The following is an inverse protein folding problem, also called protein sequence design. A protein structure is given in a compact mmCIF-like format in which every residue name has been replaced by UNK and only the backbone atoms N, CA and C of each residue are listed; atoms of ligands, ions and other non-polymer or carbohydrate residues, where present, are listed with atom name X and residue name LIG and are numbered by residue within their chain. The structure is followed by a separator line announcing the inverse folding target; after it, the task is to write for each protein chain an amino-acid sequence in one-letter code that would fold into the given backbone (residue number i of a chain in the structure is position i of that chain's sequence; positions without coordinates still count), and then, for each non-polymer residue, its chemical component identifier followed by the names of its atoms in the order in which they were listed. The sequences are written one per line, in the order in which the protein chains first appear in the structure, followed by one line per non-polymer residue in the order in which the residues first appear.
data_IF_332555428987
#
_entry.id   IF_332555428987
#
_cell.length_a   1.000
_cell.length_b   1.000
_cell.length_c   1.000
_cell.angle_alpha   90.00
_cell.angle_beta   90.00
_cell.angle_gamma   90.00
#
_symmetry.space_group_name_H-M   'P 1'
#
loop_
_entity.id
_entity.type
_entity.pdbx_description
1 polymer ?
#
# COMPACT_ATOMS: atom_id res chain seq x y z
N UNK A 1 -7.57 1.39 -37.13
CA UNK A 1 -7.44 1.82 -35.72
C UNK A 1 -7.38 0.71 -34.73
N UNK A 2 -5.93 0.27 -33.79
CA UNK A 2 -6.07 -0.87 -33.37
C UNK A 2 -6.58 -1.34 -32.07
N UNK A 3 -7.09 -2.24 -31.64
CA UNK A 3 -7.39 -2.60 -30.69
C UNK A 3 -7.31 -2.45 -29.53
N UNK A 4 -6.08 -2.12 -29.21
CA UNK A 4 -5.16 -1.97 -27.46
C UNK A 4 -4.78 -0.23 -27.84
N UNK A 5 -4.87 0.40 -27.10
CA UNK A 5 -3.98 1.40 -26.77
C UNK A 5 -2.57 2.04 -27.29
N UNK A 6 -1.65 0.90 -27.19
CA UNK A 6 -0.40 0.58 -27.33
C UNK A 6 -0.53 0.07 -29.19
N UNK A 7 -1.40 0.27 -29.72
CA UNK A 7 -1.32 -0.23 -31.14
C UNK A 7 -1.79 0.94 -32.06
N UNK A 8 -2.10 2.09 -31.33
CA UNK A 8 -2.39 3.49 -32.10
C UNK A 8 -0.63 4.19 -32.45
N UNK A 9 -0.86 4.48 -33.54
CA UNK A 9 0.32 5.08 -34.21
C UNK A 9 0.55 6.27 -33.84
N UNK A 10 0.17 6.80 -32.81
CA UNK A 10 0.53 8.32 -31.74
C UNK A 10 1.25 7.55 -30.67
N UNK A 11 1.49 6.23 -30.39
CA UNK A 11 1.63 5.80 -28.82
C UNK A 11 2.87 6.11 -28.94
N UNK A 12 3.38 6.23 -27.45
CA UNK A 12 2.70 6.63 -26.34
C UNK A 12 2.54 8.46 -25.80
N UNK A 13 1.58 9.01 -26.93
CA UNK A 13 1.81 10.90 -26.87
C UNK A 13 0.34 10.93 -25.95
N UNK A 14 0.24 10.40 -25.11
CA UNK A 14 -1.03 10.88 -24.12
C UNK A 14 -1.33 11.97 -24.09
N UNK A 15 -2.97 12.36 -24.41
CA UNK A 15 -3.46 13.85 -24.14
C UNK A 15 -4.71 13.56 -23.46
N UNK A 16 -4.88 14.37 -22.24
CA UNK A 16 -6.21 14.82 -21.50
C UNK A 16 -6.50 16.59 -21.19
N UNK A 17 -7.68 16.87 -21.03
CA UNK A 17 -8.84 18.10 -20.79
C UNK A 17 -8.41 18.28 -19.29
N UNK A 18 -7.03 19.21 -19.43
CA UNK A 18 -6.84 19.83 -18.12
C UNK A 18 -7.66 20.89 -17.16
N UNK A 19 -8.44 21.31 -18.04
CA UNK A 19 -9.75 22.02 -17.24
C UNK A 19 -10.28 21.13 -16.60
N UNK A 20 -10.75 19.84 -16.96
CA UNK A 20 -11.73 18.80 -16.27
C UNK A 20 -11.18 18.31 -14.91
N UNK A 21 -9.62 18.41 -15.01
CA UNK A 21 -8.88 17.77 -13.68
C UNK A 21 -8.63 18.84 -12.44
N UNK A 22 -8.67 20.36 -12.91
CA UNK A 22 -8.39 21.42 -12.24
C UNK A 22 -8.81 21.09 -10.57
N UNK A 23 -10.39 21.07 -10.64
CA UNK A 23 -10.85 20.63 -9.36
C UNK A 23 -9.97 19.70 -8.57
N UNK A 24 -10.16 18.41 -9.11
CA UNK A 24 -9.55 17.39 -8.67
C UNK A 24 -7.84 17.46 -7.77
N UNK A 25 -7.38 17.73 -8.99
CA UNK A 25 -5.74 17.94 -8.86
C UNK A 25 -5.65 19.04 -7.64
N UNK A 26 -6.39 20.22 -7.73
CA UNK A 26 -6.51 21.02 -6.40
C UNK A 26 -6.72 20.40 -5.10
N UNK A 27 -8.07 19.78 -5.27
CA UNK A 27 -8.35 18.71 -4.03
C UNK A 27 -7.04 17.71 -2.95
N UNK A 28 -6.94 16.98 -4.29
CA UNK A 28 -5.70 16.16 -3.94
C UNK A 28 -4.43 17.21 -3.54
N UNK A 29 -3.95 18.22 -4.17
CA UNK A 29 -2.95 18.96 -3.91
C UNK A 29 -2.73 19.60 -2.18
N UNK A 30 -4.56 20.43 -1.88
CA UNK A 30 -4.95 20.62 -1.05
C UNK A 30 -4.28 19.56 -0.01
N UNK A 31 -5.06 18.21 0.02
CA UNK A 31 -4.91 17.57 1.41
C UNK A 31 -3.84 16.88 1.29
N UNK A 32 -2.81 16.89 0.50
CA UNK A 32 -1.43 16.12 0.93
C UNK A 32 -0.80 17.56 1.48
N UNK A 33 -1.02 18.68 0.99
CA UNK A 33 -0.36 19.80 1.93
C UNK A 33 -0.73 19.87 3.14
N UNK A 34 -2.19 19.09 3.13
CA UNK A 34 -2.71 19.56 5.09
C UNK A 34 -1.74 18.24 5.70
N UNK A 35 -1.85 17.17 4.88
CA UNK A 35 -1.60 16.23 5.88
C UNK A 35 -0.09 15.95 6.15
N UNK A 36 0.48 16.94 5.24
CA UNK A 36 2.75 16.91 5.84
C UNK A 36 2.10 18.15 6.68
N UNK A 37 1.25 19.04 6.99
CA UNK A 37 1.27 20.20 7.81
C UNK A 37 1.29 19.60 9.19
N UNK A 38 0.62 18.52 8.82
CA UNK A 38 -0.09 17.71 10.37
C UNK A 38 0.93 17.08 10.58
N UNK A 39 1.87 16.22 9.91
CA UNK A 39 2.82 15.67 9.72
C UNK A 39 3.85 16.04 10.62
N UNK A 40 3.85 17.29 10.34
CA UNK A 40 5.42 17.75 10.57
C UNK A 40 4.95 18.71 11.67
N UNK A 41 4.18 18.58 12.24
CA UNK A 41 3.67 18.96 14.00
C UNK A 41 4.10 17.46 15.03
N UNK A 42 4.14 16.77 14.54
CA UNK A 42 4.24 15.11 15.34
C UNK A 42 5.90 15.01 15.81
N UNK A 43 5.98 14.85 16.87
CA UNK A 43 7.32 14.20 17.12
C UNK A 43 7.96 12.84 16.50
N UNK A 44 9.18 12.94 16.39
CA UNK A 44 9.73 12.03 15.62
C UNK A 44 8.85 10.37 15.60
N UNK A 45 9.06 10.39 16.82
CA UNK A 45 8.39 8.60 17.21
C UNK A 45 7.15 8.73 16.66
N UNK A 46 6.09 9.38 16.81
CA UNK A 46 4.88 9.32 15.90
C UNK A 46 4.66 9.25 14.45
N UNK A 47 5.55 10.11 13.61
CA UNK A 47 5.77 9.88 12.79
C UNK A 47 6.53 8.53 12.24
N UNK A 48 7.16 7.79 12.55
CA UNK A 48 8.04 6.85 12.36
C UNK A 48 6.72 5.74 12.60
N UNK A 49 6.25 5.78 13.67
CA UNK A 49 4.38 4.73 14.07
C UNK A 49 3.89 5.23 12.97
N UNK A 50 3.59 6.21 12.41
CA UNK A 50 2.64 6.59 11.11
C UNK A 50 3.07 5.84 10.06
N UNK A 51 4.21 6.40 9.37
CA UNK A 51 4.87 5.85 8.52
C UNK A 51 5.00 3.73 8.11
N UNK A 52 5.65 3.56 9.63
CA UNK A 52 5.28 2.13 9.70
C UNK A 52 3.95 1.58 9.15
N UNK A 53 3.16 2.48 9.89
CA UNK A 53 1.07 1.81 9.71
C UNK A 53 1.33 1.97 8.02
N UNK A 54 1.50 3.28 7.83
CA UNK A 54 1.10 3.22 6.68
C UNK A 54 1.70 2.09 5.26
N UNK A 55 3.66 2.14 5.06
CA UNK A 55 3.90 1.17 4.18
C UNK A 55 3.85 -0.40 4.36
N UNK A 56 3.39 -0.93 6.06
CA UNK A 56 2.40 -1.68 6.08
C UNK A 56 1.37 -2.40 5.37
N UNK A 57 0.44 -1.12 5.73
CA UNK A 57 -0.80 -1.08 4.57
C UNK A 57 -0.49 -1.21 3.28
N UNK A 58 0.58 -0.12 2.77
CA UNK A 58 0.86 -0.38 1.61
C UNK A 58 1.23 -2.01 0.54
N UNK A 59 2.12 -2.61 1.66
CA UNK A 59 2.89 -3.81 1.33
C UNK A 59 1.58 -5.06 1.35
N UNK A 60 1.27 -4.81 2.48
CA UNK A 60 -0.16 -5.75 2.19
C UNK A 60 -1.39 -5.68 1.12
N UNK A 61 -1.61 -4.62 1.35
CA UNK A 61 -2.94 -3.79 0.07
C UNK A 61 -2.67 -4.47 -1.18
N UNK A 62 -1.62 -3.81 -1.13
CA UNK A 62 -0.27 -4.31 -3.26
C UNK A 62 -1.04 -5.66 -3.13
N UNK A 63 -0.21 -6.60 -1.99
CA UNK A 63 -0.20 -8.28 -2.76
C UNK A 63 -1.29 -8.41 -2.11
N UNK A 64 -2.52 -8.34 -1.88
CA UNK A 64 -3.93 -8.41 -1.66
C UNK A 64 -4.50 -8.50 -2.82
N UNK A 65 -4.47 -6.98 -3.59
CA UNK A 65 -5.04 -7.10 -4.86
C UNK A 65 -4.01 -8.14 -6.19
N UNK A 66 -3.39 -8.47 -5.88
CA UNK A 66 -2.49 -9.87 -6.65
C UNK A 66 -3.37 -11.22 -6.29
N UNK A 67 -3.78 -10.94 -5.21
CA UNK A 67 -4.34 -12.33 -4.92
C UNK A 67 -3.16 -12.75 -3.89
N UNK A 68 -2.28 -12.30 -3.13
CA UNK A 68 -1.62 -12.89 -2.32
C UNK A 68 -2.19 -12.36 -1.20
N UNK A 69 -1.82 -13.25 0.30
CA UNK A 69 -1.63 -12.86 1.56
C UNK A 69 -0.65 -12.86 2.46
N UNK A 70 -0.36 -11.77 2.81
CA UNK A 70 0.98 -11.34 3.90
C UNK A 70 0.85 -11.77 5.02
N UNK A 71 1.38 -12.07 6.07
CA UNK A 71 1.63 -11.92 7.64
C UNK A 71 1.75 -10.72 7.68
N UNK A 72 0.94 -9.90 8.36
CA UNK A 72 0.73 -8.87 8.70
C UNK A 72 2.14 -8.32 9.73
N UNK A 73 2.41 -9.39 10.83
CA UNK A 73 3.08 -9.16 11.88
C UNK A 73 4.64 -9.19 10.99
N UNK A 74 4.98 -9.97 10.19
CA UNK A 74 5.99 -10.35 9.37
C UNK A 74 6.54 -9.07 8.55
N UNK A 75 5.33 -8.21 7.38
CA UNK A 75 5.29 -7.36 6.52
C UNK A 75 5.72 -5.90 7.70
N UNK A 76 5.28 -5.90 9.41
CA UNK A 76 5.57 -4.96 10.26
C UNK A 76 7.06 -5.21 10.76
N UNK A 77 7.40 -6.80 10.99
CA UNK A 77 8.78 -6.42 11.20
C UNK A 77 9.75 -6.50 10.48
N UNK A 78 9.41 -6.70 9.18
CA UNK A 78 10.44 -6.39 8.22
C UNK A 78 10.67 -4.78 7.71
N UNK A 79 9.32 -4.34 7.77
CA UNK A 79 9.57 -2.90 7.88
C UNK A 79 10.57 -2.18 8.66
N UNK A 80 9.88 -2.13 9.79
CA UNK A 80 10.72 -1.55 11.42
C UNK A 80 11.97 -1.74 11.31
N UNK A 81 12.76 -3.15 11.10
CA UNK A 81 13.79 -3.22 10.84
C UNK A 81 14.84 -2.42 9.91
N UNK A 82 14.35 -2.02 8.53
CA UNK A 82 14.68 -1.16 7.69
C UNK A 82 14.87 0.55 7.33
N UNK A 83 13.21 0.22 8.74
CA UNK A 83 13.60 1.78 9.77
C UNK A 83 14.61 2.13 10.21
N UNK A 84 15.09 1.36 10.83
CA UNK A 84 15.40 1.41 12.24
C UNK A 84 15.10 1.63 13.26
N UNK A 85 13.75 0.90 13.32
CA UNK A 85 13.24 1.55 14.69
C UNK A 85 12.96 0.01 15.48
N UNK A 86 12.89 0.29 16.93
CA UNK A 86 12.69 -0.59 18.07
C UNK A 86 11.62 -0.88 17.68
N UNK A 87 11.81 -2.43 18.18
CA UNK A 87 10.51 -3.07 17.33
C UNK A 87 10.68 -4.25 18.45
N UNK A 88 9.73 -4.76 19.27
CA UNK A 88 9.32 -5.35 20.23
C UNK A 88 9.10 -6.88 19.81
N UNK A 89 9.68 -7.74 19.89
CA UNK A 89 9.93 -9.35 19.48
C UNK A 89 10.33 -9.22 17.76
N UNK A 90 11.62 -9.41 17.67
CA UNK A 90 11.67 -9.31 15.71
C UNK A 90 11.00 -11.18 15.37
N UNK A 91 9.90 -10.74 14.60
CA UNK A 91 9.23 -11.96 13.82
C UNK A 91 10.66 -12.10 12.29
N UNK A 92 11.06 -13.23 12.35
CA UNK A 92 11.33 -13.62 11.29
C UNK A 92 10.53 -13.52 9.92
N UNK A 93 10.76 -12.42 9.06
CA UNK A 93 9.81 -13.04 7.35
C UNK A 93 10.59 -13.97 6.82
N UNK A 94 9.69 -14.17 5.52
CA UNK A 94 10.28 -15.20 4.67
C UNK A 94 10.04 -13.93 3.49
N UNK A 95 11.29 -14.74 2.73
CA UNK A 95 12.19 -13.95 1.45
C UNK A 95 10.89 -12.78 0.62
N UNK A 96 9.87 -13.41 0.63
CA UNK A 96 9.08 -12.46 -0.63
C UNK A 96 8.59 -11.54 0.40
N UNK A 97 8.11 -11.82 1.56
CA UNK A 97 7.70 -10.10 2.29
C UNK A 97 8.96 -9.58 2.45
N UNK A 98 10.77 -10.00 2.68
CA UNK A 98 11.13 -9.20 2.53
C UNK A 98 11.44 -8.80 1.00
N UNK A 99 11.59 -9.47 -0.07
CA UNK A 99 11.79 -8.84 -1.32
C UNK A 99 10.52 -7.12 -1.93
N UNK A 100 9.01 -7.78 -1.24
CA UNK A 100 8.39 -6.43 -1.19
C UNK A 100 8.46 -5.50 -0.78
N UNK A 101 8.56 -5.90 0.72
CA UNK A 101 9.51 -4.20 1.65
C UNK A 101 10.32 -3.52 1.20
N UNK A 102 11.24 -4.20 0.35
CA UNK A 102 13.06 -3.86 -0.19
C UNK A 102 12.18 -3.07 -1.41
N UNK A 103 11.71 -3.50 -2.21
CA UNK A 103 11.08 -2.72 -3.22
C UNK A 103 10.65 -1.63 -3.19
N UNK A 104 9.27 -1.31 -2.19
CA UNK A 104 8.82 -0.62 -1.42
C UNK A 104 9.35 0.76 -0.72
N UNK A 105 10.66 0.17 0.38
CA UNK A 105 11.27 0.68 0.51
C UNK A 105 12.58 1.94 -0.19
N UNK A 106 12.37 1.28 -0.88
CA UNK A 106 13.43 1.78 -2.15
C UNK A 106 12.44 2.51 -3.20
N UNK A 107 11.50 2.39 -3.41
CA UNK A 107 10.82 3.19 -4.04
C UNK A 107 10.69 4.82 -3.63
N UNK A 108 10.31 4.74 -2.00
CA UNK A 108 9.85 5.53 -1.01
C UNK A 108 11.57 6.37 -0.86
N UNK A 109 12.33 6.16 -0.39
CA UNK A 109 13.60 6.58 0.33
C UNK A 109 14.17 6.62 -0.88
N UNK A 110 14.30 6.28 -1.76
CA UNK A 110 15.46 6.23 -3.09
C UNK A 110 14.86 6.75 -4.22
N UNK A 111 13.04 7.73 -4.04
CA UNK A 111 12.46 8.10 -4.55
C UNK A 111 13.20 9.31 -5.65
N UNK A 112 14.15 10.21 -4.97
CA UNK A 112 14.44 11.07 -5.61
C UNK A 112 16.07 10.72 -7.05
N UNK A 113 15.92 9.71 -6.89
CA UNK A 113 17.18 8.47 -7.86
C UNK A 113 16.44 8.56 -9.04
N UNK A 114 17.22 8.45 -9.45
CA UNK A 114 16.84 7.82 -11.50
C UNK A 114 16.20 6.65 -11.19
N UNK A 115 15.18 6.28 -11.81
CA UNK A 115 14.44 4.89 -11.97
C UNK A 115 15.44 4.50 -13.60
N UNK A 116 16.04 3.58 -13.26
CA UNK A 116 16.83 2.60 -14.00
C UNK A 116 16.41 1.37 -14.75
N UNK A 117 16.78 0.82 -15.62
CA UNK A 117 16.95 -0.07 -16.18
C UNK A 117 16.62 -1.75 -14.90
N UNK A 118 18.04 -1.64 -14.23
CA UNK A 118 18.76 -2.08 -13.49
C UNK A 118 18.37 -2.31 -12.66
N UNK A 119 17.75 -0.84 -11.48
CA UNK A 119 16.63 -1.01 -10.42
C UNK A 119 15.59 -1.34 -10.69
N UNK A 120 14.80 -1.39 -12.04
CA UNK A 120 13.43 -2.14 -12.20
C UNK A 120 13.99 -3.63 -11.95
N UNK A 121 14.84 -4.28 -12.41
CA UNK A 121 15.32 -5.66 -12.25
C UNK A 121 15.58 -6.15 -10.94
N UNK A 122 16.10 -5.36 -10.26
CA UNK A 122 16.64 -5.93 -9.04
C UNK A 122 15.30 -5.93 -8.33
N UNK A 123 13.96 -4.65 -8.09
CA UNK A 123 13.03 -4.47 -7.82
C UNK A 123 11.97 -6.67 -8.34
N UNK A 124 12.16 -6.36 -9.60
CA UNK A 124 11.78 -7.43 -10.00
C UNK A 124 12.42 -8.89 -9.20
N UNK A 125 13.79 -9.05 -9.12
CA UNK A 125 14.49 -10.08 -8.54
C UNK A 125 14.24 -10.12 -6.83
N UNK A 126 14.16 -8.85 -6.04
CA UNK A 126 13.33 -9.08 -5.28
C UNK A 126 12.31 -9.69 -4.75
N UNK A 127 11.33 -9.28 -5.89
CA UNK A 127 9.96 -9.84 -5.94
C UNK A 127 9.67 -11.80 -5.95
N UNK A 128 10.98 -11.98 -6.88
CA UNK A 128 11.04 -13.34 -7.05
C UNK A 128 12.37 -13.71 -7.15
N UNK A 129 12.86 -14.26 -5.90
CA UNK A 129 14.46 -14.87 -5.29
C UNK A 129 14.21 -16.22 -5.66
N UNK A 130 13.41 -16.53 -6.02
CA UNK A 130 13.81 -18.45 -6.73
C UNK A 130 13.54 -18.47 -7.71
N UNK A 131 13.53 -17.26 -8.81
CA UNK A 131 12.94 -17.31 -9.80
C UNK A 131 11.17 -17.99 -10.25
N UNK A 132 10.12 -17.77 -9.74
CA UNK A 132 9.26 -18.56 -9.92
C UNK A 132 8.10 -17.74 -9.64
N UNK A 133 6.90 -17.88 -10.10
CA UNK A 133 5.61 -17.53 -9.60
C UNK A 133 4.83 -18.50 -9.23
N UNK A 134 4.71 -19.04 -8.18
CA UNK A 134 4.26 -20.10 -7.68
C UNK A 134 5.04 -21.22 -7.51
N UNK A 135 4.37 -22.08 -8.34
CA UNK A 135 5.20 -23.32 -8.78
C UNK A 135 5.80 -22.96 -10.57
N UNK A 136 5.52 -22.53 -11.19
CA UNK A 136 5.61 -21.50 -12.41
C UNK A 136 6.87 -21.17 -12.50
N UNK A 137 8.27 -21.74 -13.16
CA UNK A 137 9.47 -20.60 -13.26
C UNK A 137 9.34 -19.60 -14.43
N UNK A 138 9.88 -18.76 -14.13
CA UNK A 138 9.12 -17.07 -15.11
C UNK A 138 10.62 -16.81 -15.34
N UNK A 139 11.17 -16.04 -16.06
CA UNK A 139 12.40 -14.89 -16.24
C UNK A 139 12.01 -14.17 -15.19
N UNK A 140 13.13 -13.84 -14.56
CA UNK A 140 13.29 -12.94 -12.75
C UNK A 140 14.47 -11.98 -13.61
N UNK A 141 14.34 -10.29 -13.50
CA UNK A 141 15.42 -9.67 -13.39
C UNK A 141 15.25 -9.59 -15.19
N UNK A 142 14.87 -9.37 -16.09
CA UNK A 142 14.49 -9.31 -17.11
C UNK A 142 13.40 -9.31 -17.89
N UNK A 143 13.55 -8.51 -18.64
CA UNK A 143 11.78 -8.49 -19.60
C UNK A 143 11.78 -9.88 -20.34
N UNK A 144 10.30 -9.85 -20.41
CA UNK A 144 9.47 -11.31 -20.81
C UNK A 144 10.11 -11.52 -21.88
N UNK A 145 9.83 -12.75 -22.42
CA UNK A 145 10.43 -13.48 -23.67
C UNK A 145 8.86 -14.18 -24.29
N UNK A 146 7.68 -13.42 -23.92
CA UNK A 146 6.91 -14.58 -24.31
C UNK A 146 6.64 -15.70 -24.87
N UNK A 147 7.77 -16.75 -24.15
CA UNK A 147 8.21 -18.12 -24.54
C UNK A 147 7.25 -19.28 -24.24
N UNK A 148 5.93 -18.70 -23.91
CA UNK A 148 4.27 -19.51 -23.36
C UNK A 148 3.30 -18.70 -23.95
N UNK A 149 3.46 -18.13 -24.90
CA UNK A 149 2.62 -17.38 -25.45
C UNK A 149 2.53 -15.63 -25.04
N UNK A 150 1.77 -15.31 -25.79
CA UNK A 150 1.09 -13.41 -25.72
C UNK A 150 1.14 -13.07 -24.31
N UNK A 151 1.54 -12.18 -23.67
CA UNK A 151 1.02 -11.57 -22.53
C UNK A 151 -0.41 -11.18 -22.72
N UNK A 152 -1.15 -11.71 -21.59
CA UNK A 152 -2.64 -11.82 -21.98
C UNK A 152 -3.15 -11.46 -20.55
N UNK A 153 -4.08 -10.27 -20.03
CA UNK A 153 -4.90 -10.23 -18.70
C UNK A 153 -6.17 -10.86 -18.82
N UNK A 154 -6.31 -11.84 -18.29
CA UNK A 154 -7.77 -12.79 -18.47
C UNK A 154 -8.07 -12.82 -17.20
N UNK A 155 -9.46 -13.42 -17.56
CA UNK A 155 -10.41 -13.57 -16.46
C UNK A 155 -11.35 -14.92 -16.79
N UNK A 156 -11.87 -15.66 -15.64
CA UNK A 156 -12.68 -16.89 -16.20
C UNK A 156 -11.91 -18.26 -16.35
N UNK A 157 -12.37 -19.27 -15.87
CA UNK A 157 -11.80 -20.90 -15.66
C UNK A 157 -11.09 -21.42 -17.17
N UNK A 158 -10.87 -22.28 -16.43
CA UNK A 158 -9.34 -22.69 -17.81
C UNK A 158 -10.26 -23.21 -19.15
N UNK A 159 -10.41 -22.59 -20.73
CA UNK A 159 -10.83 -23.21 -21.80
C UNK A 159 -11.98 -21.85 -21.50
N UNK A 160 -12.14 -21.20 -20.70
CA UNK A 160 -13.58 -20.21 -21.02
C UNK A 160 -12.87 -18.77 -20.88
N UNK A 161 -11.41 -18.42 -20.77
CA UNK A 161 -11.01 -17.49 -20.73
C UNK A 161 -11.52 -16.27 -21.55
N UNK A 162 -12.04 -14.99 -20.85
CA UNK A 162 -12.09 -13.47 -21.90
C UNK A 162 -10.74 -12.65 -21.24
N UNK A 163 -10.21 -12.73 -22.82
CA UNK A 163 -9.22 -12.18 -22.83
C UNK A 163 -9.31 -9.87 -22.43
N UNK A 164 -9.18 -9.84 -21.35
CA UNK A 164 -9.29 -7.97 -21.02
C UNK A 164 -8.11 -7.48 -22.22
N UNK A 165 -6.98 -7.85 -21.72
CA UNK A 165 -5.68 -6.95 -22.76
C UNK A 165 -5.36 -8.12 -22.89
N UNK A 166 -4.23 -7.82 -24.32
CA UNK A 166 -2.93 -7.90 -24.79
C UNK A 166 -2.22 -6.89 -24.67
N UNK A 167 -0.78 -6.47 -24.28
CA UNK A 167 0.21 -6.37 -24.59
C UNK A 167 1.09 -6.19 -25.48
N UNK A 168 2.17 -5.33 -25.70
CA UNK A 168 2.58 -4.79 -26.78
C UNK A 168 3.49 -6.79 -26.46
N UNK A 169 3.88 -6.82 -27.58
CA UNK A 169 4.91 -8.21 -28.01
C UNK A 169 5.66 -7.93 -27.96
N UNK A 170 6.79 -8.75 -27.39
CA UNK A 170 7.75 -9.37 -26.35
C UNK A 170 8.98 -8.41 -26.54
N UNK A 171 9.16 -8.08 -28.26
CA UNK A 171 10.25 -7.90 -29.18
C UNK A 171 10.55 -6.42 -29.16
N UNK A 172 9.11 -5.73 -29.02
CA UNK A 172 9.06 -4.22 -28.46
C UNK A 172 8.85 -3.91 -26.94
N UNK A 173 9.38 -4.76 -26.26
CA UNK A 173 9.30 -4.36 -24.36
C UNK A 173 10.62 -3.46 -24.44
N UNK A 174 11.23 -3.98 -25.04
CA UNK A 174 12.88 -3.21 -24.49
C UNK A 174 12.70 -1.49 -25.13
N UNK A 175 12.42 -1.57 -26.30
CA UNK A 175 12.44 0.24 -26.83
C UNK A 175 10.88 0.48 -26.35
N UNK A 176 9.52 0.24 -26.08
CA UNK A 176 8.67 0.90 -24.72
C UNK A 176 9.55 0.81 -23.43
N UNK A 177 10.07 0.35 -22.62
CA UNK A 177 10.70 0.65 -21.74
C UNK A 177 11.64 1.72 -21.52
N UNK A 178 12.30 1.55 -22.29
CA UNK A 178 13.44 2.62 -22.92
C UNK A 178 13.09 4.14 -23.11
N UNK A 179 11.62 4.10 -23.75
CA UNK A 179 10.68 5.70 -23.68
C UNK A 179 10.25 5.41 -22.59
N UNK A 180 9.75 5.13 -21.60
CA UNK A 180 9.25 4.89 -20.94
C UNK A 180 10.13 5.84 -19.36
N UNK A 181 11.40 4.73 -19.30
CA UNK A 181 12.36 5.13 -18.42
C UNK A 181 12.88 6.60 -18.62
N UNK A 182 13.13 7.53 -19.80
CA UNK A 182 13.29 8.70 -20.38
C UNK A 182 11.86 9.47 -19.74
N UNK A 183 11.11 9.34 -20.51
CA UNK A 183 9.96 9.88 -19.82
C UNK A 183 9.92 10.26 -18.44
N UNK A 184 9.79 8.75 -17.90
CA UNK A 184 10.06 8.79 -16.06
C UNK A 184 10.75 9.89 -15.42
N UNK A 185 12.39 9.93 -15.54
CA UNK A 185 13.00 10.63 -15.30
C UNK A 185 13.15 11.98 -15.86
N UNK A 186 12.52 12.67 -16.87
CA UNK A 186 12.84 13.82 -17.39
C UNK A 186 11.80 15.03 -16.50
N UNK A 187 12.91 15.91 -16.15
CA UNK A 187 11.54 17.15 -15.81
C UNK A 187 10.93 17.67 -16.67
N UNK A 188 9.74 17.71 -16.67
CA UNK A 188 8.91 18.60 -17.28
C UNK A 188 7.34 19.06 -16.40
N UNK A 189 6.69 19.80 -17.12
CA UNK A 189 5.60 20.54 -16.34
C UNK A 189 4.34 20.05 -15.95
N UNK A 190 4.04 18.94 -16.37
CA UNK A 190 3.82 18.03 -15.68
C UNK A 190 3.70 17.87 -14.53
N UNK A 191 2.35 18.03 -13.82
CA UNK A 191 2.21 17.85 -12.02
C UNK A 191 2.29 16.56 -12.00
N UNK A 192 3.31 16.18 -10.75
CA UNK A 192 3.73 14.79 -9.97
C UNK A 192 2.65 14.22 -10.12
N UNK A 193 1.91 14.27 -9.51
CA UNK A 193 0.65 13.79 -9.14
C UNK A 193 0.09 13.15 -10.25
N UNK A 194 -0.21 13.87 -11.49
CA UNK A 194 -0.77 13.76 -12.84
C UNK A 194 -0.03 12.66 -13.69
N UNK A 195 1.77 13.26 -13.25
CA UNK A 195 2.94 12.51 -13.99
C UNK A 195 2.48 10.91 -13.04
N UNK A 196 2.44 10.52 -12.03
CA UNK A 196 2.01 9.12 -10.99
C UNK A 196 1.08 8.48 -11.66
N UNK A 197 0.04 9.08 -12.51
CA UNK A 197 -1.15 8.90 -12.80
C UNK A 197 -0.92 7.96 -14.08
N UNK A 198 0.04 8.56 -15.01
CA UNK A 198 0.45 8.38 -16.51
C UNK A 198 1.08 7.65 -16.17
N UNK A 199 2.50 7.26 -15.47
CA UNK A 199 3.40 6.28 -15.11
C UNK A 199 2.68 5.49 -14.89
N UNK A 200 1.74 4.73 -13.78
CA UNK A 200 0.73 3.53 -13.68
C UNK A 200 0.20 3.57 -14.32
N UNK A 201 -0.67 3.58 -15.41
CA UNK A 201 -1.48 3.45 -17.22
C UNK A 201 0.00 2.64 -17.74
N UNK A 202 0.88 3.94 -18.55
CA UNK A 202 1.72 3.09 -18.98
C UNK A 202 2.57 2.02 -18.70
N UNK A 203 3.14 2.00 -17.69
CA UNK A 203 3.62 0.77 -17.60
C UNK A 203 3.07 -0.42 -17.21
N UNK A 204 1.57 -0.30 -16.26
CA UNK A 204 1.08 -1.81 -16.42
C UNK A 204 0.31 -2.20 -17.96
N UNK A 205 0.70 -0.84 -19.17
CA UNK A 205 0.28 -1.08 -20.11
C UNK A 205 1.50 -1.94 -21.42
N UNK A 206 2.58 -1.22 -20.78
CA UNK A 206 3.64 -1.92 -21.33
C UNK A 206 3.48 -3.39 -20.80
N UNK A 207 3.87 -3.58 -19.50
CA UNK A 207 3.44 -5.18 -19.07
C UNK A 207 4.82 -6.02 -19.36
N UNK A 208 6.17 -4.99 -19.14
CA UNK A 208 7.31 -5.76 -19.42
C UNK A 208 7.72 -6.89 -18.65
N UNK A 209 6.93 -7.49 -17.70
CA UNK A 209 7.55 -8.80 -16.77
C UNK A 209 6.33 -10.39 -16.78
N UNK A 210 7.45 -10.99 -16.70
CA UNK A 210 5.97 -12.50 -16.50
C UNK A 210 5.11 -11.92 -15.79
N UNK A 211 5.47 -11.81 -14.63
CA UNK A 211 4.90 -11.40 -13.27
C UNK A 211 5.54 -10.54 -12.75
N UNK A 212 4.58 -9.95 -11.57
CA UNK A 212 5.02 -8.57 -10.50
C UNK A 212 4.60 -7.46 -11.48
N UNK A 213 4.09 -6.80 -12.70
CA UNK A 213 3.65 -5.95 -12.85
C UNK A 213 3.10 -5.56 -12.27
N UNK A 214 1.58 -5.22 -11.52
CA UNK A 214 0.95 -4.53 -10.92
C UNK A 214 1.95 -4.06 -9.51
N UNK A 215 2.78 -5.45 -8.91
CA UNK A 215 3.20 -4.52 -7.71
C UNK A 215 4.27 -3.60 -7.98
N UNK A 216 5.17 -3.74 -9.22
CA UNK A 216 5.98 -2.79 -9.57
C UNK A 216 5.04 -1.23 -10.06
N UNK A 217 4.41 -1.84 -11.04
CA UNK A 217 3.24 -0.47 -11.01
C UNK A 217 2.92 0.53 -9.31
N UNK A 218 2.34 -0.21 -8.73
CA UNK A 218 2.26 0.76 -7.19
C UNK A 218 3.30 0.95 -6.75
N UNK A 219 4.70 0.32 -6.62
CA UNK A 219 6.08 0.96 -6.09
C UNK A 219 6.17 2.18 -7.39
N UNK A 220 6.05 2.25 -8.49
CA UNK A 220 6.20 3.42 -9.33
C UNK A 220 5.46 4.91 -8.74
N UNK A 221 3.98 4.02 -9.09
CA UNK A 221 3.74 5.26 -8.35
C UNK A 221 3.49 6.19 -7.01
N UNK A 222 4.02 4.87 -6.25
CA UNK A 222 4.54 5.54 -5.02
C UNK A 222 5.85 6.55 -5.15
N UNK A 223 6.72 6.12 -5.84
CA UNK A 223 7.83 6.69 -6.22
C UNK A 223 7.65 8.25 -6.30
N UNK A 224 6.66 8.40 -7.34
CA UNK A 224 5.98 9.53 -8.24
C UNK A 224 5.18 10.55 -6.98
N UNK A 225 4.73 10.05 -6.35
CA UNK A 225 3.76 10.63 -5.47
C UNK A 225 4.81 11.40 -4.02
N UNK A 226 5.54 10.08 -3.74
CA UNK A 226 7.05 10.53 -2.65
C UNK A 226 7.90 11.76 -3.14
N UNK A 227 7.88 12.23 -4.52
CA UNK A 227 8.58 12.87 -5.21
C UNK A 227 7.19 14.10 -5.16
N UNK A 228 6.28 13.92 -5.58
CA UNK A 228 4.89 15.14 -5.42
C UNK A 228 4.80 15.69 -4.03
N UNK A 229 5.61 15.46 -3.01
CA UNK A 229 5.20 15.82 -1.67
C UNK A 229 6.22 15.89 -1.39
N UNK A 230 7.32 15.90 -1.91
CA UNK A 230 8.73 16.50 -1.47
C UNK A 230 9.40 15.83 -0.27
N UNK A 231 8.95 14.75 -0.30
CA UNK A 231 9.28 13.82 0.97
C UNK A 231 10.10 12.09 1.36
N UNK A 232 10.91 11.87 1.28
CA UNK A 232 10.67 10.41 1.70
C UNK A 232 10.15 10.12 2.60
N UNK A 233 9.28 10.18 3.23
CA UNK A 233 8.00 9.91 3.93
C UNK A 233 6.79 10.02 3.33
N UNK A 234 6.23 8.72 3.45
CA UNK A 234 4.75 8.82 2.65
C UNK A 234 3.80 8.42 3.67
N UNK A 235 2.53 9.08 4.19
CA UNK A 235 1.52 8.87 5.35
C UNK A 235 0.34 8.52 4.60
N UNK A 236 0.41 8.29 3.49
CA UNK A 236 -0.96 7.77 3.14
C UNK A 236 -1.18 6.53 1.93
N UNK A 237 -1.63 5.40 1.96
CA UNK A 237 -1.76 4.81 1.10
C UNK A 237 -2.60 4.68 -0.19
N UNK A 238 -2.04 4.76 -1.25
CA UNK A 238 -2.87 4.20 -2.60
C UNK A 238 -3.12 2.85 -2.93
N UNK A 239 -2.32 1.83 -2.60
CA UNK A 239 -2.63 0.30 -2.67
C UNK A 239 -4.03 0.05 -2.10
N UNK A 240 -3.86 0.58 -0.48
CA UNK A 240 -5.14 0.59 0.08
C UNK A 240 -6.94 0.71 -0.28
N UNK A 241 -6.25 2.46 -0.48
CA UNK A 241 -7.85 2.59 -1.53
C UNK A 241 -7.75 1.70 -3.01
N UNK A 242 -6.93 1.43 -3.80
CA UNK A 242 -6.82 1.10 -4.70
C UNK A 242 -7.90 -1.03 -4.65
N UNK A 243 -7.50 -1.21 -3.31
CA UNK A 243 -8.16 -2.19 -3.26
C UNK A 243 -9.29 -2.45 -2.80
N UNK A 244 -9.88 -1.31 -2.34
CA UNK A 244 -11.29 -0.99 -1.78
C UNK A 244 -11.99 -0.65 -3.01
N UNK A 245 -11.22 0.11 -3.54
CA UNK A 245 -12.24 0.05 -5.23
C UNK A 245 -11.68 -0.63 -6.33
N UNK A 246 -11.12 -1.86 -6.01
CA UNK A 246 -10.70 -2.47 -7.18
C UNK A 246 -11.36 -3.46 -8.72
N UNK A 247 -12.80 -3.19 -8.04
CA UNK A 247 -13.95 -3.57 -9.43
C UNK A 247 -13.54 -2.38 -10.65
N UNK A 248 -13.71 -0.84 -9.93
CA UNK A 248 -13.97 0.11 -11.01
C UNK A 248 -11.96 0.60 -11.25
N UNK A 249 -11.18 0.50 -10.07
CA UNK A 249 -9.61 0.10 -10.62
C UNK A 249 -9.71 -0.81 -12.23
N UNK A 250 -9.85 -2.09 -12.12
CA UNK A 250 -9.87 -2.89 -13.00
C UNK A 250 -10.56 -2.57 -14.44
N UNK A 251 -11.79 -1.92 -14.06
CA UNK A 251 -13.21 -1.34 -15.07
C UNK A 251 -12.57 -0.20 -15.93
N UNK A 252 -11.94 1.33 -15.11
CA UNK A 252 -11.23 1.96 -16.02
C UNK A 252 -10.25 1.81 -16.55
N UNK A 253 -9.48 0.86 -16.09
CA UNK A 253 -7.71 0.48 -16.68
C UNK A 253 -8.44 -0.20 -18.25
N UNK A 254 -9.41 -1.22 -18.35
CA UNK A 254 -9.39 -2.00 -19.14
C UNK A 254 -10.08 -1.11 -20.26
N UNK A 255 -10.68 -0.11 -19.83
CA UNK A 255 -11.39 0.80 -20.89
C UNK A 255 -10.68 1.70 -21.37
N UNK A 256 -9.40 1.88 -20.74
CA UNK A 256 -8.44 3.15 -21.35
C UNK A 256 -7.62 2.35 -22.41
N UNK A 257 -7.01 1.15 -21.50
CA UNK A 257 -6.55 0.31 -22.24
C UNK A 257 -6.73 -0.13 -23.68
N UNK A 258 -8.18 -0.37 -24.23
CA UNK A 258 -9.04 -0.36 -25.26
C UNK A 258 -9.45 0.90 -25.57
N UNK A 259 -9.07 2.20 -25.33
CA UNK A 259 -9.55 3.27 -26.08
C UNK A 259 -8.19 3.81 -26.71
N UNK A 260 -8.18 5.37 -27.01
CA UNK A 260 -7.82 5.74 -27.69
C UNK A 260 -6.53 7.01 -26.89
N UNK A 261 -5.83 7.63 -27.26
CA UNK A 261 -5.01 8.70 -26.50
C UNK A 261 -5.70 9.21 -25.44
N UNK A 262 -6.57 9.86 -25.82
CA UNK A 262 -7.39 10.46 -24.52
C UNK A 262 -7.65 9.87 -23.02
N UNK A 263 -6.77 10.17 -22.26
CA UNK A 263 -6.26 9.26 -20.83
C UNK A 263 -7.37 9.88 -20.00
N UNK A 264 -8.15 11.38 -20.17
CA UNK A 264 -8.98 12.06 -18.85
C UNK A 264 -9.68 11.37 -17.99
N UNK A 265 -10.19 10.79 -18.29
CA UNK A 265 -11.37 9.76 -17.30
C UNK A 265 -10.58 8.95 -16.73
N UNK A 266 -9.32 8.68 -17.23
CA UNK A 266 -8.08 7.91 -16.42
C UNK A 266 -7.47 8.52 -15.18
N UNK A 267 -7.34 9.65 -14.89
CA UNK A 267 -6.96 10.64 -14.13
C UNK A 267 -7.40 11.27 -13.29
N UNK A 268 -9.00 11.55 -13.73
CA UNK A 268 -10.24 11.16 -12.95
C UNK A 268 -10.40 10.95 -11.81
N UNK A 269 -10.35 9.65 -12.21
CA UNK A 269 -10.02 8.48 -11.31
C UNK A 269 -8.90 8.05 -10.40
N UNK A 270 -7.89 8.63 -11.17
CA UNK A 270 -6.41 7.79 -10.22
C UNK A 270 -6.78 9.40 -9.20
N UNK A 271 -6.90 10.23 -9.34
CA UNK A 271 -7.01 11.89 -8.26
C UNK A 271 -7.87 11.45 -7.40
N UNK A 272 -9.36 10.76 -7.79
CA UNK A 272 -10.66 10.66 -7.07
C UNK A 272 -10.09 9.42 -5.94
N UNK A 273 -9.28 8.26 -6.57
CA UNK A 273 -8.84 7.06 -5.66
C UNK A 273 -7.30 7.95 -4.70
N UNK A 274 -6.78 8.95 -5.32
CA UNK A 274 -5.79 9.37 -4.10
C UNK A 274 -6.85 10.49 -2.98
N UNK A 275 -7.38 11.12 -3.27
CA UNK A 275 -8.23 11.60 -2.82
C UNK A 275 -8.95 11.08 -1.15
N UNK A 276 -9.52 9.81 -1.54
CA UNK A 276 -10.24 8.64 -0.84
C UNK A 276 -9.23 8.67 0.25
N UNK A 277 -7.63 8.09 -0.55
CA UNK A 277 -6.75 7.43 0.28
C UNK A 277 -5.91 8.39 1.24
N UNK A 278 -5.95 9.87 0.70
CA UNK A 278 -5.43 10.64 2.10
C UNK A 278 -6.71 10.95 2.90
N UNK A 279 -8.00 11.05 2.13
CA UNK A 279 -8.77 10.94 3.34
C UNK A 279 -8.88 9.93 4.73
N UNK A 280 -9.12 8.73 3.72
CA UNK A 280 -8.57 7.40 4.80
C UNK A 280 -7.71 7.27 5.56
N UNK A 281 -6.45 8.09 5.68
CA UNK A 281 -5.54 8.55 6.22
C UNK A 281 -5.69 9.56 7.49
N UNK A 282 -6.83 10.07 7.56
CA UNK A 282 -7.09 11.09 8.99
C UNK A 282 -7.80 10.02 10.05
N UNK A 283 -8.57 9.33 9.83
CA UNK A 283 -8.76 7.82 10.15
C UNK A 283 -7.57 7.24 11.09
N UNK A 284 -6.35 7.17 10.28
CA UNK A 284 -5.08 6.46 11.05
C UNK A 284 -4.51 7.18 11.73
N UNK A 285 -4.30 8.18 11.27
CA UNK A 285 -3.69 9.14 12.35
C UNK A 285 -3.78 9.89 13.52
N UNK A 286 -5.77 10.04 13.56
CA UNK A 286 -6.47 9.94 14.73
C UNK A 286 -5.73 8.71 15.49
N UNK A 287 -6.24 7.42 15.20
CA UNK A 287 -6.00 6.19 15.87
C UNK A 287 -4.08 6.12 16.53
N UNK A 288 -3.52 7.22 16.32
CA UNK A 288 -1.75 7.11 16.39
C UNK A 288 -1.72 8.38 17.44
N UNK A 289 -2.45 9.10 17.29
CA UNK A 289 -1.92 10.27 18.21
C UNK A 289 -3.22 10.08 19.33
N UNK A 290 -4.43 8.73 19.06
CA UNK A 290 -5.03 8.67 20.09
C UNK A 290 -4.05 7.61 21.01
N UNK A 291 -3.25 7.10 20.76
CA UNK A 291 -3.07 5.92 20.83
C UNK A 291 -1.60 6.33 22.39
N UNK A 292 -0.81 7.28 20.72
CA UNK A 292 0.07 8.13 21.95
C UNK A 292 -0.28 8.89 23.03
N UNK A 293 -1.67 9.70 23.07
CA UNK A 293 -2.33 10.44 24.06
C UNK A 293 -2.36 9.19 25.29
N UNK A 294 -2.58 8.13 24.66
CA UNK A 294 -3.29 7.05 25.85
C UNK A 294 -1.74 6.60 26.57
N UNK A 295 -0.64 6.39 25.72
CA UNK A 295 0.53 5.54 26.60
C UNK A 295 0.92 6.72 27.66
N UNK A 296 1.02 8.31 26.44
CA UNK A 296 2.09 9.55 27.16
C UNK A 296 1.04 9.66 28.59
N UNK A 297 0.04 9.42 28.71
CA UNK A 297 -1.01 10.02 30.35
C UNK A 297 -0.60 8.47 31.18
N UNK A 298 -0.14 7.16 30.56
CA UNK A 298 -0.31 6.27 31.52
C UNK A 298 1.45 5.67 31.24
N UNK A 299 2.42 6.76 30.98
CA UNK A 299 3.86 6.54 31.04
C UNK A 299 4.21 6.23 32.53
N UNK A 300 3.58 6.65 33.22
CA UNK A 300 3.99 6.12 34.80
C UNK A 300 3.38 5.63 35.39
N UNK A 301 2.55 4.20 34.92
CA UNK A 301 1.52 3.61 35.23
C UNK A 301 2.25 2.49 34.88
N UNK A 302 2.32 1.28 36.28
CA UNK A 302 2.86 -0.13 35.55
C UNK A 302 1.73 -1.07 35.15
N UNK A 303 2.38 -1.09 33.78
CA UNK A 303 1.44 -1.95 32.99
C UNK A 303 2.07 -3.00 32.45
N UNK A 304 2.03 -4.35 32.61
CA UNK A 304 2.64 -5.17 32.16
C UNK A 304 2.59 -6.05 30.65
N UNK A 305 3.26 -6.62 30.09
CA UNK A 305 3.15 -6.89 28.62
C UNK A 305 2.28 -7.53 28.08
N UNK A 306 1.24 -8.40 28.82
CA UNK A 306 0.15 -8.92 28.02
C UNK A 306 -0.82 -7.69 27.93
N UNK A 307 -1.32 -7.07 29.50
CA UNK A 307 -1.47 -5.87 29.40
C UNK A 307 -1.47 -4.63 28.32
N UNK A 308 -0.03 -4.60 28.05
CA UNK A 308 0.14 -3.51 26.94
C UNK A 308 -0.35 -4.52 25.64
N UNK A 309 0.10 -5.23 25.51
CA UNK A 309 -0.21 -6.74 24.25
C UNK A 309 -1.86 -5.95 23.38
N UNK A 310 -2.79 -6.46 24.50
CA UNK A 310 -4.18 -5.81 24.57
C UNK A 310 -4.68 -4.39 24.65
N UNK A 311 -4.07 -3.77 25.36
CA UNK A 311 -4.13 -2.18 25.49
C UNK A 311 -3.87 -1.95 24.05
N UNK A 312 -3.08 -2.10 23.45
CA UNK A 312 -2.69 -1.44 22.02
C UNK A 312 -3.28 -2.56 20.84
N UNK A 313 -4.03 -3.80 20.95
CA UNK A 313 -5.06 -4.21 20.67
C UNK A 313 -6.09 -3.57 20.72
N UNK A 314 -6.87 -3.00 21.67
CA UNK A 314 -7.73 -2.39 21.87
C UNK A 314 -7.39 -0.91 21.33
N UNK A 315 -6.68 -0.38 21.26
CA UNK A 315 -6.30 1.09 20.82
C UNK A 315 -6.60 0.78 19.30
N UNK A 316 -5.80 -0.21 18.31
CA UNK A 316 -6.09 -0.11 16.89
C UNK A 316 -7.08 -0.55 16.75
N UNK A 317 -8.18 -1.44 17.43
CA UNK A 317 -9.75 -2.09 16.99
C UNK A 317 -10.37 -1.56 18.02
N UNK A 318 -10.63 -0.12 17.56
CA UNK A 318 -12.01 0.58 18.37
C UNK A 318 -13.38 -0.33 18.76
N UNK A 319 -13.61 -1.63 18.64
CA UNK A 319 -14.79 -2.37 18.28
C UNK A 319 -14.47 -3.17 18.93
N UNK A 320 -13.68 -3.74 19.83
CA UNK A 320 -13.25 -4.89 20.11
C UNK A 320 -14.13 -5.47 21.58
N UNK A 321 -15.29 -5.77 21.86
CA UNK A 321 -16.11 -6.79 22.64
C UNK A 321 -14.89 -6.96 23.57
N UNK A 322 -14.41 -6.97 24.43
CA UNK A 322 -12.84 -7.78 25.50
C UNK A 322 -14.04 -8.27 26.52
N UNK A 323 -13.78 -9.95 26.32
CA UNK A 323 -14.14 -10.57 27.30
C UNK A 323 -13.04 -11.00 28.06
N UNK A 324 -12.84 -11.54 29.58
CA UNK A 324 -11.73 -12.14 30.18
C UNK A 324 -11.33 -13.89 29.11
N UNK A 325 -12.23 -14.19 28.60
CA UNK A 325 -12.09 -15.47 27.34
C UNK A 325 -11.24 -14.90 26.29
N UNK A 326 -11.41 -13.68 25.64
CA UNK A 326 -10.97 -12.88 24.66
C UNK A 326 -9.22 -12.60 24.83
N UNK A 327 -9.37 -12.15 26.35
CA UNK A 327 -8.03 -11.46 26.66
C UNK A 327 -7.05 -12.94 27.21
N UNK A 328 -7.28 -14.03 27.26
CA UNK A 328 -7.08 -15.10 27.38
C UNK A 328 -6.39 -15.71 26.39
N UNK A 329 -7.01 -15.57 25.53
CA UNK A 329 -7.03 -16.21 23.96
C UNK A 329 -5.89 -15.01 23.49
N UNK A 330 -5.82 -14.20 23.05
CA UNK A 330 -4.67 -13.00 23.27
C UNK A 330 -3.45 -13.42 23.76
N UNK A 331 -3.14 -13.30 25.10
CA UNK A 331 -2.12 -13.41 25.87
C UNK A 331 -1.69 -15.06 25.80
N UNK A 332 -2.57 -15.99 25.54
CA UNK A 332 -1.91 -17.36 26.11
C UNK A 332 -1.71 -17.68 27.27
N UNK A 333 -2.64 -17.44 28.21
CA UNK A 333 -2.96 -17.39 29.79
C UNK A 333 -4.15 -17.98 30.24
N UNK A 334 -3.97 -18.22 31.61
CA UNK A 334 -5.07 -18.68 32.18
C UNK A 334 -6.56 -17.62 31.91
N UNK A 335 -7.66 -18.26 32.16
CA UNK A 335 -8.81 -17.34 32.46
C UNK A 335 -8.63 -16.68 33.89
N UNK A 336 -8.06 -16.99 34.96
CA UNK A 336 -7.86 -16.13 36.22
C UNK A 336 -6.71 -15.51 35.69
N UNK A 337 -5.78 -15.52 35.12
CA UNK A 337 -4.19 -14.76 34.84
C UNK A 337 -5.23 -13.63 34.10
N UNK A 338 -6.45 -14.04 33.38
CA UNK A 338 -6.77 -13.01 32.44
C UNK A 338 -7.82 -12.02 33.41
N UNK A 339 -8.56 -12.48 34.10
CA UNK A 339 -9.31 -11.41 35.38
C UNK A 339 -8.59 -10.92 36.10
N UNK A 340 -7.13 -11.12 36.74
CA UNK A 340 -6.33 -10.47 37.58
C UNK A 340 -6.10 -9.56 36.64
N UNK A 341 -5.51 -9.48 35.41
CA UNK A 341 -4.94 -8.72 34.76
C UNK A 341 -5.89 -7.75 34.17
N UNK A 342 -7.11 -7.78 33.95
CA UNK A 342 -8.35 -7.20 33.51
C UNK A 342 -8.93 -6.09 35.18
N UNK A 343 -9.23 -7.14 36.01
CA UNK A 343 -8.92 -6.28 37.78
C UNK A 343 -8.11 -5.20 37.67
N UNK A 344 -6.80 -5.46 37.74
CA UNK A 344 -6.08 -4.58 37.65
C UNK A 344 -5.81 -3.51 37.08
N UNK A 345 -6.22 -3.24 35.98
CA UNK A 345 -6.47 -2.01 34.47
C UNK A 345 -7.50 -1.36 35.10
N UNK A 346 -8.60 -1.96 36.24
CA UNK A 346 -9.78 -1.51 36.43
C UNK A 346 -9.86 -0.58 37.60
N UNK A 347 -8.93 -0.96 38.39
CA UNK A 347 -7.89 -0.61 39.70
C UNK A 347 -7.50 0.79 39.16
N UNK A 348 -6.54 0.84 37.93
CA UNK A 348 -5.81 1.56 37.14
C UNK A 348 -6.33 2.80 36.81
N UNK A 349 -7.80 2.66 36.67
CA UNK A 349 -9.19 3.46 36.09
C UNK A 349 -8.56 3.42 34.21
N UNK A 350 -8.05 2.29 33.94
CA UNK A 350 -7.69 2.54 32.42
C UNK A 350 -9.10 1.57 31.42
N UNK A 351 -10.11 0.56 32.70
CA UNK A 351 -10.83 -0.30 31.72
C UNK A 351 -11.88 -0.29 32.91
N UNK A 352 -12.95 -0.14 31.75
CA UNK A 352 -14.61 -0.31 32.78
C UNK A 352 -15.25 -1.35 32.23
N UNK A 353 -15.74 -1.99 32.95
CA UNK A 353 -17.16 -2.99 32.73
C UNK A 353 -18.28 -2.08 31.55
N UNK A 354 -18.95 -2.81 30.53
CA UNK A 354 -19.75 -2.27 29.70
C UNK A 354 -21.09 -2.66 30.75
N UNK A 355 -21.91 -1.66 30.57
CA UNK A 355 -23.38 -1.20 31.10
C UNK A 355 -24.55 -2.42 31.05
N UNK A 356 -24.31 -2.77 29.55
CA UNK A 356 -25.36 -3.53 29.27
C UNK A 356 -25.18 -5.00 29.55
N UNK A 357 -26.27 -5.34 30.39
CA UNK A 357 -26.18 -6.79 30.76
C UNK A 357 -26.61 -7.63 29.61
N UNK A 358 -25.28 -8.72 29.92
CA UNK A 358 -26.04 -10.18 29.36
C UNK A 358 -25.03 -11.37 30.19
N UNK A 359 -25.27 -12.22 29.31
CA UNK A 359 -24.60 -13.68 29.61
C UNK A 359 -22.86 -13.64 30.25
N UNK A 360 -21.86 -12.98 29.83
CA UNK A 360 -20.60 -12.21 30.08
C UNK A 360 -20.10 -11.10 30.14
N UNK A 361 -19.17 -10.40 31.22
CA UNK A 361 -19.20 -9.59 31.45
C UNK A 361 -18.20 -8.93 30.29
N UNK A 362 -18.33 -7.53 29.96
CA UNK A 362 -17.57 -7.01 28.97
C UNK A 362 -16.47 -6.09 29.30
N UNK A 363 -15.39 -5.52 28.81
CA UNK A 363 -15.12 -4.87 29.55
C UNK A 363 -14.55 -3.57 28.08
N UNK A 364 -14.41 -2.66 28.29
CA UNK A 364 -13.71 -1.15 27.64
C UNK A 364 -13.08 0.08 28.03
N UNK A 365 -12.29 0.52 27.05
CA UNK A 365 -10.98 1.35 27.47
C UNK A 365 -12.22 2.48 28.02
N UNK A 366 -11.63 2.91 29.35
CA UNK A 366 -12.59 3.94 30.10
C UNK A 366 -12.29 5.23 29.22
N UNK A 367 -13.39 5.66 28.92
CA UNK A 367 -13.77 7.18 28.01
C UNK A 367 -13.42 8.08 29.11
N UNK A 368 -12.48 9.18 29.21
CA UNK A 368 -12.84 10.22 29.87
C UNK A 368 -13.87 11.26 29.67
#
# INVERSE_FOLDING_TARGET
MGYYIHQNPDWPHFNWKSEELVSLLSEARNLQGRLFGKMETLGFDLRNEALLETLTLDVLKSAEIEGELLNPEQVRSSIAQRLGLEFAGIITSDRNVDGMVDMMIDATRNCFNPLTKERLFDWHAALFPMGRSGIFKITVADWRKDSTGKMQVVSGASGREKVHFQAPDADLVEMEMNRFLQWFNEENKIDLVIKAAIAHLWFVTIHPFQDGNGRITRALTDMLLARSDKSRQRFYSMSAQIRIERKEYYHILEKTQKGDLDITEWIKWFLSCLINALNATEKILIRVLVKADFWNKHSKTIINERQKKVLNKLLDEFEVKLTSMKWAKITKCSKDTAIRDINDLISKDILQKETAGGRSTKYELKKN
#
